data_IF_106464240890
#
_entry.id   IF_106464240890
#
_cell.length_a   1.000
_cell.length_b   1.000
_cell.length_c   1.000
_cell.angle_alpha   90.00
_cell.angle_beta   90.00
_cell.angle_gamma   90.00
#
_symmetry.space_group_name_H-M   'P 1'
#
loop_
_entity.id
_entity.type
_entity.pdbx_description
1 polymer ?
2 non-polymer ?
#
# COMPACT_ATOMS: atom_id res chain seq x y z
N UNK A 1 9.75 -3.81 3.15
CA UNK A 1 9.90 -3.14 1.85
C UNK A 1 9.88 -1.62 2.03
N UNK A 2 10.84 -0.95 1.34
CA UNK A 2 10.95 0.52 1.31
C UNK A 2 10.15 1.04 0.11
N UNK A 3 8.83 1.19 0.31
CA UNK A 3 7.90 1.83 -0.65
C UNK A 3 6.78 2.52 0.15
N UNK A 4 6.59 3.83 -0.11
CA UNK A 4 5.49 4.64 0.46
C UNK A 4 5.68 6.12 0.08
N UNK A 5 4.61 6.93 0.20
CA UNK A 5 4.70 8.39 -0.04
C UNK A 5 5.61 9.08 1.00
N UNK A 6 5.60 8.58 2.27
CA UNK A 6 6.48 9.12 3.34
C UNK A 6 7.90 8.48 3.28
N UNK A 7 8.06 7.48 2.38
CA UNK A 7 9.29 6.67 2.21
C UNK A 7 9.85 6.13 3.54
N UNK A 8 9.32 4.97 3.95
CA UNK A 8 9.73 4.26 5.17
C UNK A 8 9.44 2.77 5.00
N UNK A 9 10.28 1.93 5.62
CA UNK A 9 10.13 0.47 5.58
C UNK A 9 8.79 0.04 6.23
N UNK A 10 8.24 -1.07 5.74
CA UNK A 10 6.98 -1.62 6.23
C UNK A 10 7.24 -2.56 7.44
N UNK A 11 7.64 -1.94 8.58
CA UNK A 11 8.01 -2.65 9.82
C UNK A 11 6.76 -3.26 10.49
N UNK A 12 6.54 -4.57 10.25
CA UNK A 12 5.43 -5.32 10.87
C UNK A 12 4.07 -5.07 10.21
N UNK A 13 3.95 -3.98 9.43
CA UNK A 13 2.72 -3.62 8.69
C UNK A 13 3.07 -3.51 7.20
N UNK A 14 2.66 -4.51 6.39
CA UNK A 14 2.91 -4.48 4.94
C UNK A 14 1.65 -4.91 4.15
N UNK A 15 0.96 -3.92 3.59
CA UNK A 15 -0.17 -4.14 2.68
C UNK A 15 0.31 -3.91 1.23
N UNK A 16 0.13 -4.94 0.38
CA UNK A 16 0.54 -4.89 -1.02
C UNK A 16 -0.63 -4.41 -1.90
N UNK A 17 -0.29 -3.71 -2.98
CA UNK A 17 -1.27 -3.15 -3.92
C UNK A 17 -1.27 -3.94 -5.23
N UNK A 18 -2.41 -3.90 -5.93
CA UNK A 18 -2.55 -4.42 -7.28
C UNK A 18 -2.75 -3.24 -8.24
N UNK A 19 -1.65 -2.78 -8.86
CA UNK A 19 -1.69 -1.70 -9.84
C UNK A 19 -0.77 -1.96 -11.01
N UNK A 20 -1.28 -2.05 -12.29
CA UNK A 20 -0.43 -2.18 -13.51
C UNK A 20 0.67 -1.10 -13.64
N UNK A 21 0.31 0.14 -13.26
CA UNK A 21 1.26 1.26 -13.11
C UNK A 21 1.29 1.65 -11.63
N UNK A 22 2.34 1.21 -10.91
CA UNK A 22 2.42 1.38 -9.45
C UNK A 22 3.81 0.95 -8.94
N UNK A 23 4.68 1.92 -8.65
CA UNK A 23 5.96 1.69 -7.97
C UNK A 23 5.73 1.57 -6.44
N UNK A 24 4.72 2.30 -5.95
CA UNK A 24 4.33 2.37 -4.53
C UNK A 24 3.45 1.16 -4.09
N UNK A 25 3.58 0.00 -4.78
CA UNK A 25 2.78 -1.23 -4.50
C UNK A 25 2.71 -1.56 -3.00
N UNK A 26 3.84 -1.51 -2.31
CA UNK A 26 3.92 -1.79 -0.87
C UNK A 26 3.62 -0.52 -0.06
N UNK A 27 2.89 -0.72 1.05
CA UNK A 27 2.54 0.32 2.04
C UNK A 27 2.50 -0.31 3.43
N UNK A 28 2.32 0.54 4.44
CA UNK A 28 2.01 0.12 5.83
C UNK A 28 0.59 0.58 6.16
N UNK A 29 -0.14 -0.29 6.90
CA UNK A 29 -1.59 -0.17 7.18
C UNK A 29 -1.96 1.19 7.81
N UNK A 30 -1.15 1.63 8.78
CA UNK A 30 -1.40 2.87 9.54
C UNK A 30 -1.38 4.14 8.66
N UNK A 31 -0.51 4.14 7.63
CA UNK A 31 -0.39 5.29 6.68
C UNK A 31 -1.69 5.46 5.87
N UNK A 32 -2.18 4.33 5.34
CA UNK A 32 -3.38 4.29 4.47
C UNK A 32 -4.68 4.14 5.30
N UNK A 33 -4.54 4.17 6.65
CA UNK A 33 -5.67 4.07 7.62
C UNK A 33 -6.43 2.74 7.42
N UNK A 34 -5.77 1.64 7.81
CA UNK A 34 -6.32 0.28 7.76
C UNK A 34 -5.86 -0.48 9.01
N UNK A 35 -6.67 -1.46 9.42
CA UNK A 35 -6.29 -2.48 10.40
C UNK A 35 -6.72 -3.88 9.89
N UNK A 36 -7.71 -3.90 8.96
CA UNK A 36 -8.19 -5.15 8.31
C UNK A 36 -7.20 -5.56 7.20
N UNK A 37 -6.56 -6.77 7.29
CA UNK A 37 -5.85 -7.40 6.15
C UNK A 37 -6.81 -7.59 4.94
N UNK A 38 -6.49 -7.01 3.74
CA UNK A 38 -7.34 -7.10 2.51
C UNK A 38 -7.70 -8.57 2.11
N UNK A 39 -9.00 -8.78 1.83
CA UNK A 39 -9.54 -10.10 1.40
C UNK A 39 -9.36 -10.33 -0.12
N UNK A 40 -8.80 -9.34 -0.83
CA UNK A 40 -8.60 -9.43 -2.28
C UNK A 40 -7.71 -8.31 -2.81
N UNK A 41 -7.87 -8.00 -4.11
CA UNK A 41 -7.05 -7.02 -4.83
C UNK A 41 -7.21 -5.60 -4.22
N UNK A 42 -6.16 -5.16 -3.52
CA UNK A 42 -6.15 -3.86 -2.81
C UNK A 42 -5.57 -2.78 -3.73
N UNK A 43 -6.40 -1.82 -4.13
CA UNK A 43 -5.96 -0.67 -4.93
C UNK A 43 -5.63 0.48 -3.98
N UNK A 44 -4.36 0.92 -4.01
CA UNK A 44 -3.89 2.10 -3.26
C UNK A 44 -4.55 3.38 -3.80
N UNK A 45 -4.74 4.46 -2.96
CA UNK A 45 -5.40 5.74 -3.38
C UNK A 45 -4.90 6.31 -4.74
N UNK A 46 -3.61 6.01 -5.04
CA UNK A 46 -2.92 6.41 -6.27
C UNK A 46 -3.58 5.72 -7.50
N UNK A 47 -3.71 4.38 -7.44
CA UNK A 47 -4.37 3.57 -8.48
C UNK A 47 -5.85 3.94 -8.61
N UNK A 48 -6.49 4.29 -7.48
CA UNK A 48 -7.91 4.66 -7.43
C UNK A 48 -8.18 6.01 -8.14
N UNK A 49 -7.14 6.87 -8.26
CA UNK A 49 -7.24 8.16 -9.01
C UNK A 49 -6.56 8.06 -10.40
N UNK A 50 -5.91 6.92 -10.70
CA UNK A 50 -5.38 6.62 -12.06
C UNK A 50 -6.54 6.09 -12.95
X LIG B 1 4.18 5.75 5.01
X LIG C 1 -1.30 1.02 -6.49
#
# INVERSE_FOLDING_TARGET
TLYCFCQRVSFGEMVACDGPNCKYEWFHYDCVNLKEPPKGTWYCPECKIE
ZN ZN
ZN ZN
#
